data_IF_563861742254
#
_entry.id   IF_563861742254
#
_cell.length_a   1.000
_cell.length_b   1.000
_cell.length_c   1.000
_cell.angle_alpha   90.00
_cell.angle_beta   90.00
_cell.angle_gamma   90.00
#
_symmetry.space_group_name_H-M   'P 1'
#
loop_
_entity.id
_entity.type
_entity.pdbx_description
1 polymer ?
#
# COMPACT_ATOMS: atom_id res chain seq x y z
N UNK A 1 35.80 -2.60 5.01
CA UNK A 1 34.60 -1.91 6.20
C UNK A 1 33.73 -1.32 5.60
N UNK A 2 33.71 -0.04 4.86
CA UNK A 2 32.38 0.35 4.35
C UNK A 2 31.88 -0.07 3.52
N UNK A 3 32.60 -0.82 2.20
CA UNK A 3 31.21 -1.61 1.38
C UNK A 3 30.52 -3.03 1.93
N UNK A 4 31.14 -3.45 3.00
CA UNK A 4 30.46 -4.54 3.74
C UNK A 4 29.39 -3.77 4.56
N UNK A 5 29.26 -2.55 5.37
CA UNK A 5 28.66 -1.66 5.78
C UNK A 5 27.36 -1.66 5.20
N UNK A 6 27.89 -0.74 3.87
CA UNK A 6 27.20 -0.44 3.00
C UNK A 6 25.93 -2.16 2.07
N UNK A 7 26.20 -2.85 1.98
CA UNK A 7 25.91 -4.33 1.81
C UNK A 7 24.76 -4.53 2.79
N UNK A 8 25.27 -4.95 3.93
CA UNK A 8 24.51 -5.07 5.23
C UNK A 8 22.87 -3.97 5.49
N UNK A 9 23.89 -2.49 5.35
CA UNK A 9 22.37 -1.97 5.10
C UNK A 9 21.19 -2.20 4.58
N UNK A 10 22.01 -1.93 3.33
CA UNK A 10 20.60 -2.28 1.61
C UNK A 10 20.22 -3.91 1.93
N UNK A 11 20.60 -4.57 2.54
CA UNK A 11 19.74 -5.70 3.19
C UNK A 11 18.92 -6.02 3.86
N UNK A 12 19.38 -4.82 4.76
CA UNK A 12 18.24 -5.16 5.81
C UNK A 12 17.63 -3.86 5.23
N UNK A 13 17.41 -2.80 4.55
CA UNK A 13 15.98 -2.34 3.94
C UNK A 13 15.50 -2.86 3.12
N UNK A 14 16.35 -3.84 2.11
CA UNK A 14 15.44 -4.49 1.36
C UNK A 14 14.41 -5.60 2.03
N UNK A 15 14.94 -6.32 3.49
CA UNK A 15 14.56 -6.92 4.40
C UNK A 15 13.11 -6.61 4.89
N UNK A 16 13.03 -5.36 5.28
CA UNK A 16 12.58 -4.43 6.10
C UNK A 16 10.73 -4.29 4.60
N UNK A 17 11.59 -4.10 3.00
CA UNK A 17 10.63 -4.06 2.65
C UNK A 17 9.65 -5.76 2.13
N UNK A 18 10.42 -6.67 2.72
CA UNK A 18 9.91 -7.81 2.14
C UNK A 18 8.92 -8.25 3.42
N UNK A 19 9.25 -7.54 4.50
CA UNK A 19 8.30 -7.74 5.99
C UNK A 19 6.79 -7.17 5.43
N UNK A 20 6.81 -5.79 4.53
CA UNK A 20 6.03 -5.13 4.08
C UNK A 20 4.99 -5.96 3.93
N UNK A 21 5.86 -6.70 2.73
CA UNK A 21 4.65 -7.78 1.83
C UNK A 21 3.87 -9.03 2.76
N UNK A 22 4.87 -9.11 4.14
CA UNK A 22 4.23 -10.20 4.74
C UNK A 22 2.90 -9.91 5.60
N UNK A 23 2.95 -8.10 5.75
CA UNK A 23 2.25 -7.98 6.66
C UNK A 23 0.89 -7.42 5.61
N UNK A 24 0.83 -7.53 4.29
CA UNK A 24 -0.18 -7.50 3.21
C UNK A 24 -1.01 -8.69 3.69
N UNK A 25 -0.67 -9.78 4.03
CA UNK A 25 -1.11 -11.12 4.48
C UNK A 25 -2.17 -11.12 5.54
N UNK A 26 -2.21 -10.11 6.80
CA UNK A 26 -2.98 -10.01 7.77
C UNK A 26 -4.21 -9.20 7.29
N UNK A 27 -5.16 -10.19 7.41
CA UNK A 27 -7.07 -9.07 6.79
C UNK A 27 -7.14 -7.84 7.76
N UNK A 28 -6.93 -7.32 8.42
CA UNK A 28 -6.79 -6.11 8.91
C UNK A 28 -5.92 -4.80 8.75
N UNK A 29 -4.93 -5.35 8.38
CA UNK A 29 -4.05 -4.07 7.75
C UNK A 29 -3.42 -4.36 6.30
N UNK A 30 -4.12 -5.23 5.44
CA UNK A 30 -3.48 -5.61 4.01
C UNK A 30 -5.17 -4.77 3.48
N UNK A 31 -5.69 -4.20 3.09
CA UNK A 31 -6.44 -3.04 2.22
C UNK A 31 -5.55 -1.86 2.47
N UNK A 32 -5.27 -1.10 3.84
CA UNK A 32 -4.80 0.29 3.70
C UNK A 32 -3.18 0.37 3.31
N UNK A 33 -2.76 -1.37 3.62
CA UNK A 33 -1.06 -1.10 2.59
C UNK A 33 -1.47 -0.94 1.25
N UNK A 34 -2.37 -1.56 0.57
CA UNK A 34 -2.88 -1.84 -0.73
C UNK A 34 -2.98 -0.32 -0.95
N UNK A 35 -3.79 0.51 -0.28
CA UNK A 35 -4.39 1.99 -0.57
C UNK A 35 -3.07 3.22 -0.79
N UNK A 36 -2.31 2.74 0.22
CA UNK A 36 -0.83 3.42 0.12
C UNK A 36 -0.24 3.41 -0.67
N UNK A 37 0.12 2.08 -1.30
CA UNK A 37 0.93 1.57 -2.50
C UNK A 37 0.32 2.22 -3.50
N UNK A 38 -0.86 1.84 -3.79
CA UNK A 38 -1.74 2.68 -4.87
C UNK A 38 -1.79 4.41 -5.38
N UNK A 39 -1.99 4.90 -3.69
CA UNK A 39 -1.18 6.32 -3.81
C UNK A 39 -0.46 6.50 -4.10
N UNK A 40 0.85 5.99 -4.16
CA UNK A 40 2.32 6.52 -4.12
C UNK A 40 2.24 6.31 -6.09
N UNK A 41 2.09 5.18 -6.62
CA UNK A 41 2.12 5.25 -7.91
C UNK A 41 0.30 6.13 -8.55
N UNK A 42 0.20 6.42 -7.63
CA UNK A 42 -1.35 7.52 -8.33
C UNK A 42 -1.41 8.72 -9.32
N UNK A 43 -1.25 9.06 -10.67
CA UNK A 43 -0.69 9.87 -11.92
C UNK A 43 -1.16 11.15 -10.86
N UNK A 44 -2.54 11.49 -10.01
CA UNK A 44 -2.77 13.16 -9.65
C UNK A 44 -1.51 12.83 -8.61
N UNK A 45 -0.93 12.40 -7.86
CA UNK A 45 -0.26 12.41 -6.65
C UNK A 45 1.72 12.65 -7.35
N UNK A 46 1.85 11.72 -8.45
CA UNK A 46 2.93 11.64 -9.47
C UNK A 46 3.07 13.01 -10.01
N UNK A 47 2.27 13.61 -10.30
CA UNK A 47 2.01 15.19 -11.18
C UNK A 47 2.73 16.40 -10.34
N UNK A 48 1.94 15.51 -8.72
CA UNK A 48 2.11 17.02 -7.59
C UNK A 48 3.64 16.84 -7.54
N UNK A 49 4.23 15.60 -7.10
CA UNK A 49 5.53 15.36 -6.98
C UNK A 49 6.35 15.76 -7.87
N UNK A 50 6.14 15.53 -9.52
CA UNK A 50 6.77 15.95 -10.62
C UNK A 50 6.88 18.23 -10.05
N UNK A 51 5.88 18.63 -9.78
CA UNK A 51 5.89 19.73 -9.51
C UNK A 51 6.17 20.42 -8.39
N UNK A 52 6.26 19.90 -7.38
CA UNK A 52 6.95 20.10 -5.72
C UNK A 52 8.71 19.91 -6.38
N UNK A 53 8.98 18.97 -6.46
CA UNK A 53 10.46 18.92 -7.59
C UNK A 53 10.83 19.91 -8.08
N UNK A 54 10.09 20.20 -9.01
CA UNK A 54 10.32 21.36 -10.36
C UNK A 54 10.73 22.76 -9.31
N UNK A 55 9.40 23.04 -8.53
CA UNK A 55 9.55 24.22 -7.65
C UNK A 55 10.78 24.39 -6.50
N UNK A 56 11.09 23.06 -5.51
CA UNK A 56 11.96 22.84 -4.83
C UNK A 56 13.41 22.96 -5.88
N UNK A 57 13.68 22.70 -7.10
CA UNK A 57 14.60 22.91 -7.78
C UNK A 57 15.15 24.59 -7.85
N UNK A 58 13.79 25.11 -8.47
CA UNK A 58 14.05 26.72 -8.97
C UNK A 58 14.53 27.66 -7.61
N UNK A 59 13.42 27.21 -6.25
CA UNK A 59 14.02 27.54 -5.22
C UNK A 59 15.62 27.40 -4.58
N UNK A 60 15.96 26.16 -4.65
CA UNK A 60 17.43 25.87 -4.65
C UNK A 60 18.14 26.23 -5.19
N UNK A 61 18.10 26.90 -6.97
CA UNK A 61 19.09 27.54 -7.35
C UNK A 61 18.79 29.03 -7.26
N UNK A 62 17.88 29.41 -6.69
CA UNK A 62 17.82 30.88 -6.51
C UNK A 62 18.77 30.73 -4.98
N UNK A 63 18.52 30.11 -4.08
CA UNK A 63 19.07 30.60 -2.86
C UNK A 63 20.58 30.08 -2.97
N UNK A 64 20.98 29.26 -4.11
CA UNK A 64 22.78 29.27 -4.33
C UNK A 64 22.74 30.56 -4.79
N UNK A 65 22.40 31.57 -5.67
CA UNK A 65 22.82 31.86 -6.40
C UNK A 65 22.94 33.12 -5.18
N UNK A 66 21.74 33.47 -4.43
CA UNK A 66 21.60 34.53 -3.32
C UNK A 66 22.91 34.45 -2.48
N UNK A 67 22.64 33.39 -1.77
CA UNK A 67 23.75 32.90 -0.42
C UNK A 67 24.41 31.81 -0.59
N UNK A 68 24.95 31.38 -1.84
CA UNK A 68 25.72 30.31 -1.53
C UNK A 68 27.14 30.73 -0.87
N UNK A 69 27.65 31.87 -1.61
CA UNK A 69 29.10 32.52 -0.70
C UNK A 69 29.26 32.37 0.71
N UNK A 70 27.58 32.64 1.25
CA UNK A 70 27.82 33.32 2.28
C UNK A 70 27.17 32.02 3.58
N UNK A 71 26.54 30.64 2.99
CA UNK A 71 25.87 29.62 3.88
C UNK A 71 26.57 28.27 3.10
N UNK A 72 26.71 27.50 4.01
CA UNK A 72 27.32 25.96 3.68
C UNK A 72 26.29 25.26 3.07
N UNK A 73 24.79 25.30 3.74
CA UNK A 73 23.90 24.65 3.15
C UNK A 73 23.58 24.86 2.04
N UNK A 74 23.87 26.32 1.13
CA UNK A 74 23.72 26.75 0.08
C UNK A 74 24.56 26.63 -1.31
N UNK A 75 26.08 26.23 -0.27
CA UNK A 75 27.54 26.15 -1.37
C UNK A 75 27.10 25.70 -2.52
N UNK A 76 26.38 24.40 -2.76
CA UNK A 76 26.21 24.16 -3.97
C UNK A 76 24.71 23.52 -4.80
N UNK A 77 24.63 23.05 -5.79
CA UNK A 77 22.90 23.06 -6.23
C UNK A 77 22.52 21.96 -5.41
N UNK A 78 23.69 20.71 -5.06
CA UNK A 78 22.71 19.55 -4.40
C UNK A 78 22.29 20.27 -2.69
N UNK A 79 23.48 20.68 -1.87
CA UNK A 79 23.18 20.62 -0.77
C UNK A 79 21.87 22.06 -0.76
N UNK A 80 22.27 23.29 -1.59
CA UNK A 80 21.01 24.05 -1.69
C UNK A 80 19.40 23.62 -1.94
N UNK A 81 19.59 22.58 -3.06
CA UNK A 81 18.25 21.73 -3.13
C UNK A 81 17.93 20.70 -1.97
N UNK A 82 18.91 20.17 -1.76
CA UNK A 82 18.53 19.38 -0.35
C UNK A 82 18.07 20.53 0.78
N UNK A 83 18.40 21.76 1.26
CA UNK A 83 17.75 22.36 2.29
C UNK A 83 16.89 22.95 1.68
N UNK A 84 16.63 23.45 0.39
CA UNK A 84 15.17 23.65 0.23
C UNK A 84 14.36 22.47 0.31
N UNK A 85 14.47 21.52 0.16
CA UNK A 85 13.78 20.36 0.13
C UNK A 85 13.39 20.33 1.63
N UNK A 86 14.28 20.24 2.69
CA UNK A 86 13.81 20.01 4.24
C UNK A 86 12.78 20.89 4.22
N UNK A 87 13.04 22.05 3.53
CA UNK A 87 11.68 23.26 4.07
C UNK A 87 10.38 22.97 3.71
N UNK A 88 10.16 22.18 2.72
CA UNK A 88 8.72 21.03 2.25
C UNK A 88 8.36 20.37 4.12
N UNK A 89 9.28 20.09 4.80
CA UNK A 89 9.31 19.39 5.98
C UNK A 89 9.10 20.00 7.46
N UNK A 90 9.34 21.01 7.07
CA UNK A 90 9.18 21.68 8.57
C UNK A 90 10.88 21.86 9.31
N UNK A 91 11.64 21.12 8.22
CA UNK A 91 13.39 20.84 8.79
C UNK A 91 14.14 22.13 8.25
N UNK A 92 14.66 23.45 9.23
CA UNK A 92 15.04 23.98 8.66
C UNK A 92 15.72 24.68 9.90
N UNK A 93 17.28 25.24 9.92
CA UNK A 93 17.90 25.86 10.54
C UNK A 93 17.19 27.68 10.56
N UNK A 94 16.73 27.64 11.10
CA UNK A 94 16.81 29.31 11.68
C UNK A 94 18.01 30.37 11.77
N UNK A 95 18.89 29.72 12.59
CA UNK A 95 19.88 30.51 13.03
C UNK A 95 21.25 30.77 12.08
N UNK A 96 20.57 29.71 11.26
CA UNK A 96 21.30 29.92 9.82
C UNK A 96 21.08 30.93 9.05
N UNK A 97 19.88 30.82 8.99
CA UNK A 97 19.56 31.47 8.40
C UNK A 97 19.14 33.12 8.57
N UNK A 98 18.67 33.19 9.85
CA UNK A 98 19.29 34.38 10.51
C UNK A 98 20.85 35.39 10.45
N UNK A 99 21.54 34.52 10.65
CA UNK A 99 22.71 35.15 10.32
C UNK A 99 23.29 35.39 9.24
N UNK A 100 22.60 34.84 7.88
CA UNK A 100 22.60 35.29 6.21
C UNK A 100 22.27 36.71 6.78
N UNK A 101 23.11 37.56 5.54
CA UNK A 101 22.41 39.26 5.15
C UNK A 101 21.28 39.95 6.04
N UNK A 102 21.32 40.90 6.07
CA UNK A 102 19.74 41.54 5.95
C UNK A 102 18.71 41.14 5.16
N UNK A 103 19.11 40.63 4.22
CA UNK A 103 17.68 39.90 3.81
C UNK A 103 16.97 38.66 4.28
N UNK A 104 18.06 37.50 4.95
CA UNK A 104 18.05 36.53 4.98
C UNK A 104 16.70 36.29 5.78
N UNK A 105 16.75 36.85 7.03
CA UNK A 105 15.42 36.80 7.63
C UNK A 105 14.03 36.80 6.67
N UNK A 106 13.99 37.34 6.04
CA UNK A 106 12.72 37.97 5.01
C UNK A 106 12.99 36.79 3.56
N UNK A 107 13.88 36.08 3.53
CA UNK A 107 13.67 34.96 2.91
C UNK A 107 12.79 33.52 3.72
N UNK A 108 13.75 33.47 4.54
CA UNK A 108 13.36 32.59 5.57
C UNK A 108 11.34 32.63 5.62
N UNK A 109 11.30 33.84 6.20
CA UNK A 109 9.76 33.54 6.40
C UNK A 109 8.85 33.44 4.97
N UNK A 110 9.34 33.36 3.79
CA UNK A 110 8.82 33.65 2.67
C UNK A 110 9.12 32.12 2.47
N UNK A 111 10.31 31.34 2.42
CA UNK A 111 10.18 30.47 2.33
C UNK A 111 9.44 29.26 3.04
N UNK A 112 9.31 29.63 4.37
CA UNK A 112 8.48 29.25 5.48
C UNK A 112 6.87 29.14 4.95
N UNK A 113 6.60 30.40 4.96
CA UNK A 113 5.24 30.03 4.70
C UNK A 113 4.62 29.59 3.44
N UNK A 114 5.74 29.80 2.15
CA UNK A 114 5.33 29.21 0.73
C UNK A 114 5.41 28.12 1.23
N UNK A 115 6.56 27.37 1.23
CA UNK A 115 6.97 25.74 0.54
C UNK A 115 6.62 25.33 2.43
N UNK A 116 6.34 25.40 3.14
CA UNK A 116 6.14 24.40 4.36
C UNK A 116 4.50 24.60 4.80
N UNK A 117 4.15 26.14 4.97
CA UNK A 117 2.90 26.26 4.97
C UNK A 117 2.29 26.61 3.98
N UNK A 118 2.03 26.28 2.74
CA UNK A 118 1.63 26.02 1.43
C UNK A 118 1.61 25.19 0.72
N UNK A 119 2.97 24.82 0.54
CA UNK A 119 3.46 23.65 -0.50
C UNK A 119 3.24 22.18 0.16
N UNK A 120 3.61 22.07 1.78
CA UNK A 120 3.77 21.08 2.60
C UNK A 120 2.43 20.52 2.72
N UNK A 121 0.95 21.53 2.93
CA UNK A 121 0.02 21.62 3.66
C UNK A 121 -1.14 20.78 2.41
N UNK A 122 -0.60 21.71 1.27
CA UNK A 122 -0.57 20.91 -0.16
C UNK A 122 -0.62 19.67 -0.68
N UNK A 123 0.56 19.20 -0.07
CA UNK A 123 0.97 18.07 -0.81
C UNK A 123 0.32 16.64 0.27
N UNK A 124 0.11 16.95 1.55
CA UNK A 124 -0.72 16.31 2.12
C UNK A 124 -1.68 16.31 2.04
N UNK A 125 -2.56 17.13 1.66
CA UNK A 125 -3.91 17.49 1.33
C UNK A 125 -4.13 16.45 0.14
N UNK A 126 -3.00 16.20 -1.09
CA UNK A 126 -3.12 15.92 -2.46
C UNK A 126 -3.29 14.23 -1.70
N UNK A 127 -2.18 13.81 -1.19
CA UNK A 127 -1.88 12.51 -0.64
C UNK A 127 -3.02 11.92 0.31
N UNK A 128 -3.74 12.90 0.94
CA UNK A 128 -4.86 12.21 1.29
C UNK A 128 -5.63 12.07 1.08
N UNK A 129 -6.33 12.93 -0.22
CA UNK A 129 -7.30 12.88 -0.86
C UNK A 129 -7.27 11.53 -1.58
N UNK A 130 -5.94 11.44 -2.44
CA UNK A 130 -5.83 9.88 -3.12
C UNK A 130 -5.76 8.73 -2.43
N UNK A 131 -5.25 9.08 -0.97
CA UNK A 131 -5.42 7.93 0.25
C UNK A 131 -6.98 7.56 0.53
N UNK A 132 -8.10 8.37 0.71
CA UNK A 132 -9.34 8.14 1.06
C UNK A 132 -9.59 7.31 -0.31
N UNK A 133 -9.53 8.08 -1.55
CA UNK A 133 -10.12 7.13 -2.76
C UNK A 133 -9.55 5.43 -3.14
N UNK A 134 -8.34 5.88 -2.88
CA UNK A 134 -7.81 4.17 -3.37
C UNK A 134 -8.19 3.45 -1.73
N UNK A 135 -8.71 3.77 -0.91
CA UNK A 135 -9.00 3.10 0.43
C UNK A 135 -10.23 2.64 0.29
N UNK A 136 -11.29 3.11 0.43
CA UNK A 136 -12.12 3.06 -0.47
C UNK A 136 -12.69 2.01 -1.48
N UNK A 137 -11.96 2.18 -2.41
CA UNK A 137 -11.82 1.49 -3.48
C UNK A 137 -11.19 -0.57 -2.95
N UNK A 138 -10.26 0.02 -2.21
CA UNK A 138 -9.52 -1.24 -1.71
C UNK A 138 -10.00 -2.13 -1.09
N UNK A 139 -10.99 -1.55 -0.25
CA UNK A 139 -12.46 -2.23 0.61
C UNK A 139 -13.41 -2.67 0.26
N UNK A 140 -14.11 -2.04 -0.81
CA UNK A 140 -15.14 -2.67 -1.85
C UNK A 140 -14.36 -3.96 -2.39
N UNK A 141 -13.18 -3.93 -3.38
CA UNK A 141 -12.95 -5.29 -3.72
C UNK A 141 -12.34 -6.33 -3.05
N UNK A 142 -11.82 -5.97 -1.80
CA UNK A 142 -11.70 -6.77 -0.74
C UNK A 142 -13.48 -7.63 -0.33
N UNK A 143 -14.27 -6.72 0.29
CA UNK A 143 -15.45 -7.38 -0.06
C UNK A 143 -16.29 -7.96 -1.14
N UNK A 144 -15.97 -7.65 -2.20
CA UNK A 144 -16.89 -8.37 -3.27
C UNK A 144 -15.70 -9.48 -3.31
N UNK A 145 -14.16 -9.88 -3.34
CA UNK A 145 -13.59 -11.29 -3.12
C UNK A 145 -14.05 -11.95 -2.03
N UNK A 146 -14.25 -11.32 -1.02
CA UNK A 146 -14.80 -11.99 0.38
C UNK A 146 -16.39 -12.22 -0.01
N UNK A 147 -17.15 -11.60 -0.94
CA UNK A 147 -18.72 -12.08 -1.05
C UNK A 147 -18.50 -13.36 -1.65
N UNK A 148 -17.89 -13.48 -2.70
CA UNK A 148 -17.61 -14.24 -4.08
C UNK A 148 -17.36 -15.28 -3.32
N UNK A 149 -16.06 -15.82 -2.62
CA UNK A 149 -15.61 -16.99 -1.96
C UNK A 149 -16.39 -17.57 -0.88
N UNK A 150 -17.83 -16.80 0.07
CA UNK A 150 -18.44 -17.27 0.40
C UNK A 150 -19.65 -17.60 -0.25
N UNK A 151 -20.07 -17.20 -1.38
CA UNK A 151 -21.33 -17.72 -2.31
C UNK A 151 -20.58 -19.07 -2.95
N UNK A 152 -19.29 -19.12 -3.37
CA UNK A 152 -18.64 -20.49 -4.46
C UNK A 152 -18.84 -21.19 -2.77
N UNK A 153 -18.02 -21.26 -1.63
CA UNK A 153 -18.11 -22.12 -0.70
C UNK A 153 -19.60 -22.83 -0.07
N UNK A 154 -21.07 -21.60 -0.28
CA UNK A 154 -22.04 -21.78 -0.14
C UNK A 154 -23.05 -22.67 -1.06
N UNK A 155 -22.56 -22.81 -2.28
CA UNK A 155 -23.03 -23.17 -3.70
C UNK A 155 -22.94 -24.68 -3.43
N UNK A 156 -21.14 -24.35 -3.18
CA UNK A 156 -20.68 -26.48 -3.46
C UNK A 156 -21.15 -27.46 -1.97
N UNK A 157 -21.39 -26.75 -1.03
CA UNK A 157 -21.77 -26.80 0.13
C UNK A 157 -23.34 -27.64 0.18
N UNK A 158 -24.50 -26.61 -1.02
CA UNK A 158 -25.62 -26.99 -1.09
C UNK A 158 -25.91 -28.34 -1.86
N UNK A 159 -25.20 -28.04 -3.04
CA UNK A 159 -25.11 -29.00 -4.09
C UNK A 159 -24.60 -30.69 -3.44
N UNK A 160 -23.52 -30.44 -2.34
CA UNK A 160 -23.14 -31.66 -1.69
C UNK A 160 -24.43 -32.07 -0.85
N UNK A 161 -24.87 -31.79 -0.45
CA UNK A 161 -26.21 -31.79 0.60
C UNK A 161 -27.51 -32.58 -0.52
N UNK A 162 -28.01 -32.01 -1.56
CA UNK A 162 -28.54 -32.23 -2.40
C UNK A 162 -28.49 -33.96 -2.86
N UNK A 163 -26.79 -33.85 -3.57
CA UNK A 163 -26.42 -34.96 -4.05
C UNK A 163 -26.68 -35.98 -2.82
N UNK A 164 -26.05 -35.70 -1.35
CA UNK A 164 -26.46 -37.01 -0.48
C UNK A 164 -27.79 -37.63 0.04
N UNK A 165 -28.54 -36.94 -0.20
CA UNK A 165 -30.10 -36.78 0.03
C UNK A 165 -30.74 -37.39 -1.49
N UNK A 166 -30.70 -37.37 -2.75
CA UNK A 166 -30.41 -38.13 -3.86
C UNK A 166 -30.07 -39.40 -3.84
N UNK A 167 -28.63 -39.57 -3.30
CA UNK A 167 -28.02 -40.99 -2.87
C UNK A 167 -28.40 -41.94 -1.86
N UNK A 168 -29.12 -40.75 -1.28
CA UNK A 168 -29.97 -41.94 0.26
C UNK A 168 -31.05 -42.30 0.03
N UNK A 169 -31.88 -41.74 -0.95
CA UNK A 169 -33.17 -42.10 -2.00
C UNK A 169 -32.97 -43.25 -2.74
N UNK A 170 -32.32 -42.98 -3.49
CA UNK A 170 -31.22 -44.39 -4.71
C UNK A 170 -31.51 -45.62 -3.93
N UNK A 171 -30.30 -45.69 -2.77
CA UNK A 171 -30.19 -46.56 -1.81
C UNK A 171 -31.51 -46.99 -0.86
N UNK A 172 -32.35 -46.18 -0.74
CA UNK A 172 -33.74 -46.87 -0.26
C UNK A 172 -34.57 -47.69 -1.16
N UNK A 173 -34.20 -47.35 -2.71
CA UNK A 173 -35.00 -47.67 -3.57
C UNK A 173 -34.22 -49.34 -3.90
N UNK A 174 -33.31 -49.34 -4.12
CA UNK A 174 -32.48 -50.23 -3.99
C UNK A 174 -32.15 -51.81 -3.31
N UNK A 175 -32.29 -50.50 -1.69
CA UNK A 175 -32.30 -51.49 -0.23
C UNK A 175 -33.93 -52.45 -0.34
N UNK A 176 -34.43 -53.20 -0.81
CA UNK A 176 -35.18 -54.02 -0.45
C UNK A 176 -36.40 -54.36 -1.24
N UNK A 177 -36.22 -55.57 -1.65
CA UNK A 177 -36.39 -56.85 -0.96
C UNK A 177 -35.34 -58.08 -0.94
N UNK A 178 -35.33 -58.40 0.05
CA UNK A 178 -35.23 -60.07 0.68
C UNK A 178 -36.06 -60.74 0.00
N UNK A 179 -36.19 -61.38 -1.32
CA UNK A 179 -37.30 -62.12 -1.65
C UNK A 179 -36.32 -63.54 -2.81
N UNK A 180 -36.22 -64.50 -1.69
CA UNK A 180 -36.70 -66.00 -1.83
C UNK A 180 -35.83 -66.54 -2.99
N UNK A 181 -34.66 -67.23 -2.48
CA UNK A 181 -34.67 -68.71 -3.14
C UNK A 181 -35.46 -69.62 -3.37
N UNK A 182 -35.91 -69.81 -4.49
CA UNK A 182 -37.02 -70.61 -4.75
C UNK A 182 -36.73 -72.09 -4.21
N UNK A 183 -37.77 -73.22 -3.52
CA UNK A 183 -37.34 -74.28 -3.35
C UNK A 183 -36.94 -75.41 -4.39
N UNK A 184 -36.16 -76.18 -3.52
CA UNK A 184 -36.34 -77.39 -3.82
C UNK A 184 -36.72 -78.63 -3.87
N UNK A 185 -37.38 -79.26 -4.76
CA UNK A 185 -38.11 -80.66 -4.75
C UNK A 185 -38.70 -80.86 -5.73
N UNK A 186 -38.86 -82.37 -6.12
CA UNK A 186 -38.87 -82.87 -5.82
C UNK A 186 -37.71 -83.88 -6.43
N UNK A 187 -37.52 -85.54 -5.92
CA UNK A 187 -37.29 -86.59 -6.47
C UNK A 187 -36.50 -87.72 -5.30
N UNK A 188 -37.03 -89.17 -4.84
CA UNK A 188 -37.79 -89.95 -4.96
C UNK A 188 -37.14 -91.36 -4.77
N UNK A 189 -37.87 -92.28 -4.41
CA UNK A 189 -37.86 -93.49 -4.10
C UNK A 189 -36.58 -94.18 -3.27
N UNK A 190 -37.14 -95.17 -2.57
CA UNK A 190 -36.08 -96.49 -2.16
C UNK A 190 -36.07 -96.59 -0.68
#
# INVERSE_FOLDING_TARGET
>A
AYLLQVFFGLTFILQTLRCIKTVRLLPGVGPSSQAVARTLVDPVVLRFLFFLIFIVIGFGLGMLVTFGDTSASFSSITKSVAAVYRFVFGDWDYDEMADLQSWGTFMFVMLTLLITGTLGNIFIAVVGKQYEIHEENSLEAWKDEVNFLMAERYGRKSDGEELKEELRKALAETGGPEEGCPGTDPQGEG
#
